data_IF_993910947580
#
_entry.id   IF_993910947580
#
_cell.length_a   1.000
_cell.length_b   1.000
_cell.length_c   1.000
_cell.angle_alpha   90.00
_cell.angle_beta   90.00
_cell.angle_gamma   90.00
#
_symmetry.space_group_name_H-M   'P 1'
#
loop_
_entity.id
_entity.type
_entity.pdbx_description
1 polymer ?
#
# COMPACT_ATOMS: atom_id res chain seq x y z
N UNK A 1 21.44 15.23 -13.29
CA UNK A 1 20.96 14.66 -12.28
C UNK A 1 19.53 13.31 -12.63
N UNK A 2 18.65 13.49 -13.76
CA UNK A 2 17.47 12.57 -13.92
C UNK A 2 17.94 11.14 -13.60
N UNK A 3 19.11 10.43 -14.61
CA UNK A 3 19.17 9.68 -15.11
C UNK A 3 20.03 8.17 -13.52
N UNK A 4 20.89 8.95 -12.80
CA UNK A 4 21.40 8.30 -11.36
C UNK A 4 19.75 8.25 -10.73
N UNK A 5 18.78 9.52 -10.71
CA UNK A 5 17.84 9.29 -9.50
C UNK A 5 16.74 8.68 -10.29
N UNK A 6 16.44 8.31 -11.35
CA UNK A 6 15.18 7.25 -11.81
C UNK A 6 16.04 6.07 -11.29
N UNK A 7 17.32 5.32 -11.86
CA UNK A 7 17.92 4.03 -11.61
C UNK A 7 17.39 3.55 -9.75
N UNK A 8 17.90 4.97 -9.02
CA UNK A 8 18.08 4.57 -7.95
C UNK A 8 16.32 4.63 -7.32
N UNK A 9 15.54 5.00 -8.37
CA UNK A 9 13.69 4.63 -7.88
C UNK A 9 13.78 2.95 -8.24
N UNK A 10 14.04 2.93 -9.82
CA UNK A 10 13.68 1.50 -9.97
C UNK A 10 14.24 0.82 -8.94
N UNK A 11 15.20 0.81 -8.33
CA UNK A 11 16.02 -0.04 -7.26
C UNK A 11 15.19 0.20 -5.40
N UNK A 12 14.98 1.20 -5.46
CA UNK A 12 13.43 1.51 -4.22
C UNK A 12 12.12 0.75 -4.63
N UNK A 13 11.97 0.38 -6.17
CA UNK A 13 10.53 -0.15 -6.45
C UNK A 13 10.05 -1.64 -5.81
N UNK A 14 11.16 -2.64 -5.80
CA UNK A 14 10.91 -3.37 -4.54
C UNK A 14 10.40 -3.05 -3.46
N UNK A 15 11.52 -2.43 -2.89
CA UNK A 15 11.31 -1.85 -1.38
C UNK A 15 9.97 -1.59 -1.48
N UNK A 16 9.08 -0.42 -2.32
CA UNK A 16 8.13 0.14 -1.66
C UNK A 16 7.08 -1.02 -2.28
N UNK A 17 6.83 -1.99 -3.16
CA UNK A 17 5.70 -2.92 -3.20
C UNK A 17 5.96 -3.65 -2.20
N UNK A 18 6.83 -4.39 -1.41
CA UNK A 18 7.56 -5.13 -0.32
C UNK A 18 6.65 -4.08 0.63
N UNK A 19 7.05 -2.74 0.91
CA UNK A 19 6.15 -1.35 2.05
C UNK A 19 3.91 -1.67 1.92
N UNK A 20 4.02 -2.10 0.39
CA UNK A 20 2.83 -1.68 0.01
C UNK A 20 2.22 -2.76 0.44
N UNK A 21 2.51 -4.27 0.44
CA UNK A 21 2.28 -5.61 0.99
C UNK A 21 2.17 -5.91 2.35
N UNK A 22 3.40 -5.32 2.85
CA UNK A 22 3.34 -5.13 4.49
C UNK A 22 2.32 -4.52 5.15
N UNK A 23 1.92 -2.83 4.20
CA UNK A 23 0.57 -2.42 4.87
C UNK A 23 -0.61 -3.15 4.44
N UNK A 24 -0.65 -3.92 3.36
CA UNK A 24 -1.49 -4.63 3.31
C UNK A 24 -1.95 -5.63 4.57
N UNK A 25 -0.98 -6.50 4.62
CA UNK A 25 -1.39 -7.33 5.77
C UNK A 25 -1.64 -6.79 6.76
N UNK A 26 -0.81 -5.35 7.72
CA UNK A 26 -1.16 -4.51 8.70
C UNK A 26 -2.33 -4.77 9.00
N UNK A 27 -2.76 -4.12 8.11
CA UNK A 27 -4.72 -3.44 8.15
C UNK A 27 -5.93 -4.58 8.13
N UNK A 28 -5.05 -5.69 6.96
CA UNK A 28 -5.94 -7.09 7.09
C UNK A 28 -5.92 -7.33 8.70
N UNK A 29 -4.99 -7.89 9.20
CA UNK A 29 -4.42 -8.43 10.48
C UNK A 29 -5.72 -7.18 11.41
N UNK A 30 -5.39 -6.10 11.35
CA UNK A 30 -5.96 -5.32 12.31
C UNK A 30 -7.83 -5.67 12.05
N UNK A 31 -8.33 -5.77 10.82
CA UNK A 31 -9.55 -6.14 10.64
C UNK A 31 -10.06 -7.37 11.54
N UNK A 32 -9.23 -8.43 11.42
CA UNK A 32 -9.24 -9.35 11.44
C UNK A 32 -9.75 -9.81 13.36
N UNK A 33 -8.95 -8.84 13.88
CA UNK A 33 -9.82 -8.74 15.38
C UNK A 33 -10.86 -7.98 15.57
N UNK A 34 -11.03 -7.03 14.95
CA UNK A 34 -12.81 -6.48 14.79
C UNK A 34 -13.44 -7.15 14.92
N UNK A 35 -13.13 -8.08 13.44
CA UNK A 35 -14.28 -8.73 12.28
C UNK A 35 -14.27 -10.21 12.59
N UNK A 36 -15.07 -10.87 13.43
CA UNK A 36 -15.17 -12.25 13.72
C UNK A 36 -15.27 -12.89 12.06
N UNK A 37 -15.98 -12.76 11.25
CA UNK A 37 -16.00 -13.31 9.89
C UNK A 37 -15.58 -12.73 9.07
N UNK A 38 -14.32 -11.91 9.00
CA UNK A 38 -13.71 -11.30 8.64
C UNK A 38 -13.33 -12.31 6.52
N UNK A 39 -14.51 -11.50 5.54
CA UNK A 39 -14.02 -12.12 4.37
C UNK A 39 -12.29 -11.80 3.99
N UNK A 40 -11.13 -11.96 4.41
CA UNK A 40 -9.85 -11.62 3.74
C UNK A 40 -9.62 -11.50 1.96
N UNK A 41 -9.96 -11.60 1.37
CA UNK A 41 -10.37 -10.90 0.04
C UNK A 41 -10.54 -10.16 -0.19
N UNK A 42 -12.26 -9.45 0.45
CA UNK A 42 -12.75 -8.38 0.26
C UNK A 42 -12.80 -7.29 1.36
N UNK A 43 -11.35 -7.42 2.36
CA UNK A 43 -11.13 -6.48 3.02
C UNK A 43 -9.65 -6.18 2.36
N UNK A 44 -9.17 -7.04 1.95
CA UNK A 44 -7.81 -6.60 0.80
C UNK A 44 -7.86 -5.82 0.16
N UNK A 45 -9.26 -5.94 -0.95
CA UNK A 45 -9.51 -5.22 -2.00
C UNK A 45 -9.66 -3.70 -0.90
N UNK A 46 -10.57 -3.24 -0.31
CA UNK A 46 -11.09 -2.40 0.93
C UNK A 46 -9.84 -1.80 1.33
N UNK A 47 -8.81 -2.35 1.48
CA UNK A 47 -7.53 -1.55 1.85
C UNK A 47 -6.98 -1.42 0.89
N UNK A 48 -6.89 -2.25 -0.61
CA UNK A 48 -6.14 -1.51 -1.41
C UNK A 48 -6.75 -0.16 -2.25
N UNK A 49 -7.88 -0.22 -2.12
CA UNK A 49 -8.84 0.86 -2.63
C UNK A 49 -8.43 2.10 -1.42
N UNK A 50 -8.49 1.88 -0.81
CA UNK A 50 -7.92 3.42 0.78
C UNK A 50 -6.63 3.72 0.01
N UNK A 51 -5.59 2.57 -0.18
CA UNK A 51 -4.32 2.98 0.05
C UNK A 51 -4.54 3.86 -1.28
N UNK A 52 -5.09 3.39 -2.28
CA UNK A 52 -4.61 4.52 -3.90
C UNK A 52 -4.99 5.82 -3.08
N UNK A 53 -6.15 6.01 -2.53
CA UNK A 53 -7.02 7.13 -2.46
C UNK A 53 -5.97 7.81 -1.50
N UNK A 54 -5.37 7.38 -0.60
CA UNK A 54 -4.43 8.01 -0.20
C UNK A 54 -3.19 8.32 -0.95
N UNK A 55 -2.53 7.48 -1.74
CA UNK A 55 -1.88 7.65 -2.84
C UNK A 55 -2.27 9.59 -3.74
N UNK A 56 -3.62 9.36 -3.97
CA UNK A 56 -3.93 10.54 -4.91
C UNK A 56 -3.98 11.59 -3.77
N UNK A 57 -4.29 11.33 -2.55
CA UNK A 57 -4.14 12.29 -2.41
C UNK A 57 -3.05 13.39 -1.66
N UNK A 58 -2.11 12.29 -1.60
CA UNK A 58 -0.67 12.83 -1.24
C UNK A 58 -0.06 13.22 -2.29
N UNK A 59 -0.34 12.83 -3.90
CA UNK A 59 -0.07 13.33 -5.60
C UNK A 59 -1.00 14.83 -5.48
N UNK A 60 -2.21 15.07 -5.21
CA UNK A 60 -2.61 16.24 -5.31
C UNK A 60 -2.12 17.60 -3.83
N UNK A 61 -0.87 16.84 -2.87
CA UNK A 61 -0.21 17.59 -2.28
C UNK A 61 0.79 18.31 -2.67
N UNK A 62 1.21 17.95 -4.00
CA UNK A 62 2.68 17.88 -3.78
C UNK A 62 2.33 18.60 -5.48
#
# INVERSE_FOLDING_TARGET
MAELEQVEIDRYRRELEHDVQHLLKKYCRIMSWEVPELDEQEAAKLILQALRAAIETADSST
#
